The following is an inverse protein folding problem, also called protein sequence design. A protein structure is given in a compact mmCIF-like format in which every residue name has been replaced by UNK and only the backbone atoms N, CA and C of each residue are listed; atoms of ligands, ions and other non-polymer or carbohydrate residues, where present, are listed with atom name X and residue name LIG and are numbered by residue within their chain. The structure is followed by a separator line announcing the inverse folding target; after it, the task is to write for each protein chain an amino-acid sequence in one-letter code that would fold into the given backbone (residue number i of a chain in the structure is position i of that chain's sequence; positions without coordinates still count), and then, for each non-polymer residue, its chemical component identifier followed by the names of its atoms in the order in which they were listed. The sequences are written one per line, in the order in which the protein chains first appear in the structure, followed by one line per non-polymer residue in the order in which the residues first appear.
data_IF_443553778514
#
_entry.id   IF_443553778514
#
_cell.length_a   1.000
_cell.length_b   1.000
_cell.length_c   1.000
_cell.angle_alpha   90.00
_cell.angle_beta   90.00
_cell.angle_gamma   90.00
#
_symmetry.space_group_name_H-M   'P 1'
#
loop_
_entity.id
_entity.type
_entity.pdbx_description
1 polymer ?
#
# COMPACT_ATOMS: atom_id res chain seq x y z
N UNK A 1 5.18 3.60 3.59
CA UNK A 1 3.60 3.45 2.61
C UNK A 1 3.60 5.01 2.14
N UNK A 2 3.28 4.54 0.90
CA UNK A 2 3.15 6.00 0.55
C UNK A 2 3.99 6.83 0.11
N UNK A 3 5.07 5.83 -0.28
CA UNK A 3 6.16 6.43 -0.86
C UNK A 3 6.91 5.96 -2.28
N UNK A 4 7.88 5.78 -2.72
CA UNK A 4 8.97 5.33 -3.67
C UNK A 4 9.58 4.41 -3.82
N UNK A 5 9.76 3.49 -4.35
CA UNK A 5 10.71 2.53 -4.65
C UNK A 5 11.01 2.29 -6.33
N UNK A 6 12.26 2.50 -6.66
CA UNK A 6 12.65 2.22 -7.70
C UNK A 6 14.31 2.20 -8.00
N UNK A 7 14.67 2.74 -9.72
CA UNK A 7 15.98 2.43 -9.70
C UNK A 7 16.90 3.97 -10.19
N UNK A 8 17.45 3.84 -9.97
CA UNK A 8 18.50 5.23 -11.01
C UNK A 8 19.76 4.52 -11.51
N UNK A 9 20.19 4.55 -12.88
CA UNK A 9 21.17 4.11 -13.65
C UNK A 9 22.50 5.29 -13.77
N UNK A 10 23.54 5.23 -14.45
CA UNK A 10 24.49 5.76 -14.75
C UNK A 10 24.16 5.75 -16.00
N UNK A 11 23.75 5.32 -17.06
CA UNK A 11 22.93 5.40 -17.97
C UNK A 11 21.85 6.92 -18.31
N UNK A 12 21.28 6.66 -17.08
CA UNK A 12 20.44 7.91 -16.57
C UNK A 12 19.04 7.40 -17.14
N UNK A 13 18.84 6.15 -16.99
CA UNK A 13 17.33 5.31 -16.90
C UNK A 13 16.73 5.54 -15.42
N UNK A 14 15.68 5.86 -15.12
CA UNK A 14 15.26 5.76 -14.10
C UNK A 14 13.57 5.47 -13.92
N UNK A 15 13.28 4.64 -13.01
CA UNK A 15 11.65 4.19 -12.92
C UNK A 15 11.69 4.42 -11.50
N UNK A 16 10.61 4.62 -11.00
CA UNK A 16 10.22 4.47 -10.06
C UNK A 16 8.52 4.06 -9.57
N UNK A 17 8.27 3.55 -8.43
CA UNK A 17 6.71 3.04 -8.38
C UNK A 17 6.22 3.78 -6.97
N UNK A 18 4.75 3.60 -7.11
CA UNK A 18 4.25 4.09 -5.61
C UNK A 18 3.84 2.89 -5.01
N UNK A 19 4.16 2.87 -3.18
CA UNK A 19 4.39 2.11 -2.15
C UNK A 19 3.07 2.11 -1.99
N UNK A 20 2.16 1.00 -2.38
CA UNK A 20 0.77 0.47 -1.76
C UNK A 20 0.58 -0.71 -2.05
N UNK A 21 -0.12 -1.41 -1.24
CA UNK A 21 -0.23 -2.84 -1.32
C UNK A 21 0.97 -3.47 -0.67
N UNK A 22 1.84 -2.91 0.74
CA UNK A 22 3.14 -3.28 0.77
C UNK A 22 3.21 -3.81 2.08
N UNK A 23 3.57 -4.74 2.54
CA UNK A 23 4.31 -5.37 3.79
C UNK A 23 5.83 -5.16 4.04
N UNK A 24 5.81 -4.05 4.80
CA UNK A 24 7.18 -4.32 5.88
C UNK A 24 7.54 -5.52 6.74
N UNK A 25 8.54 -5.93 6.79
CA UNK A 25 9.14 -6.90 7.66
C UNK A 25 10.13 -6.30 8.65
N UNK A 26 9.66 -6.27 9.84
CA UNK A 26 10.66 -5.98 10.88
C UNK A 26 10.90 -6.70 12.20
N UNK A 27 11.79 -7.27 12.41
CA UNK A 27 12.31 -7.77 13.43
C UNK A 27 11.39 -9.20 13.81
N UNK A 28 10.58 -9.86 12.63
CA UNK A 28 9.90 -10.97 12.95
C UNK A 28 8.45 -10.42 12.71
N UNK A 29 7.95 -9.09 12.66
CA UNK A 29 6.95 -8.35 12.89
C UNK A 29 6.59 -8.21 11.68
N UNK A 30 5.35 -8.42 11.22
CA UNK A 30 5.11 -7.83 9.56
C UNK A 30 3.61 -6.35 9.85
N UNK A 31 4.49 -5.60 8.86
CA UNK A 31 3.54 -3.87 9.40
C UNK A 31 3.06 -3.72 7.58
N UNK A 32 1.23 -4.50 7.56
CA UNK A 32 0.75 -4.11 6.27
C UNK A 32 -0.13 -2.47 6.86
N UNK A 33 0.33 -1.77 5.92
CA UNK A 33 -0.72 0.05 6.07
C UNK A 33 -1.92 -0.57 4.51
N UNK A 34 -3.02 0.11 5.11
CA UNK A 34 -4.03 0.48 3.97
C UNK A 34 -4.62 1.73 4.48
N UNK A 35 -5.26 2.07 3.02
CA UNK A 35 -6.33 3.38 3.47
C UNK A 35 -7.13 3.54 2.01
N UNK A 36 -8.40 4.54 2.73
CA UNK A 36 -8.80 5.03 2.15
C UNK A 36 -9.10 6.11 1.48
N UNK A 37 -9.62 6.87 -0.20
CA UNK A 37 -9.92 8.40 -0.13
C UNK A 37 -10.50 9.22 -0.15
N UNK A 38 -10.30 9.95 1.11
CA UNK A 38 -11.76 10.83 1.71
C UNK A 38 -11.72 12.28 1.01
N UNK A 39 -13.01 12.01 0.27
CA UNK A 39 -13.91 13.46 -0.03
C UNK A 39 -14.71 13.85 0.49
N UNK A 40 -15.51 15.01 0.16
CA UNK A 40 -16.70 15.57 0.53
C UNK A 40 -17.09 15.21 1.10
N UNK A 41 -17.91 13.96 0.47
CA UNK A 41 -19.12 13.07 0.32
C UNK A 41 -19.11 11.77 1.14
N UNK A 42 -17.59 11.78 1.38
CA UNK A 42 -17.32 9.91 1.68
C UNK A 42 -18.04 9.85 3.35
N UNK A 43 -18.72 8.21 3.43
CA UNK A 43 -19.41 7.79 4.16
C UNK A 43 -18.41 7.01 5.27
N UNK A 44 -17.99 7.29 6.26
CA UNK A 44 -17.55 6.51 7.01
C UNK A 44 -16.81 5.47 7.38
N UNK A 45 -18.08 4.72 7.30
CA UNK A 45 -18.37 3.25 7.56
C UNK A 45 -17.61 2.34 5.83
N UNK A 46 -18.23 3.10 5.13
CA UNK A 46 -17.59 1.90 3.71
C UNK A 46 -16.12 2.76 3.16
N UNK A 47 -15.91 3.60 3.35
CA UNK A 47 -13.85 4.05 3.96
C UNK A 47 -13.42 2.80 4.46
N UNK A 48 -13.88 2.57 5.89
CA UNK A 48 -13.28 1.27 6.23
C UNK A 48 -13.13 0.08 6.08
N UNK A 49 -14.80 0.10 5.34
CA UNK A 49 -15.05 -1.53 4.59
C UNK A 49 -13.63 -1.34 3.32
N UNK A 50 -13.42 -0.48 3.15
CA UNK A 50 -12.24 0.14 1.14
C UNK A 50 -11.16 -0.15 1.87
N UNK A 51 -10.81 0.14 3.48
CA UNK A 51 -9.56 -0.24 3.87
C UNK A 51 -9.49 -1.99 4.18
N UNK A 52 -10.21 -2.45 4.71
CA UNK A 52 -10.44 -4.29 4.59
C UNK A 52 -9.94 -4.86 3.53
N UNK A 53 -11.21 -4.72 2.42
CA UNK A 53 -10.92 -5.22 1.49
C UNK A 53 -9.58 -5.11 0.73
N UNK A 54 -9.36 -3.80 0.49
CA UNK A 54 -7.47 -3.64 0.39
C UNK A 54 -6.61 -4.65 1.27
N UNK A 55 -7.06 -4.82 2.52
CA UNK A 55 -6.22 -5.51 2.89
C UNK A 55 -6.23 -7.08 2.96
N UNK A 56 -7.54 -7.32 3.06
CA UNK A 56 -8.06 -9.04 2.39
C UNK A 56 -7.35 -9.49 1.25
N UNK A 57 -7.24 -8.62 0.24
CA UNK A 57 -6.57 -8.68 -1.51
C UNK A 57 -4.89 -9.13 -1.00
N UNK A 58 -4.59 -8.64 0.17
CA UNK A 58 -2.96 -8.75 0.21
C UNK A 58 -2.97 -10.34 0.81
N UNK A 59 -3.86 -10.57 2.09
CA UNK A 59 -3.82 -11.87 2.56
C UNK A 59 -4.01 -13.04 2.02
N UNK A 60 -4.69 -12.95 0.99
CA UNK A 60 -4.97 -13.46 0.07
C UNK A 60 -3.98 -14.12 -0.83
N UNK A 61 -2.85 -13.45 -0.94
CA UNK A 61 -1.98 -13.86 -1.79
C UNK A 61 -1.17 -14.80 -1.15
N UNK A 62 -0.85 -14.63 0.35
CA UNK A 62 -0.04 -15.80 1.30
C UNK A 62 -1.33 -17.01 1.40
N UNK A 63 -1.44 -17.63 0.10
CA UNK A 63 -2.50 -18.75 0.45
C UNK A 63 -1.35 -20.04 0.51
#
# INVERSE_FOLDING_TARGET
YTGSMGYLSWSGDLDFNILIRTLTMMNGTGYLQVGAGIVADSDPAREYEETIHKAQAFFSAFG
#
